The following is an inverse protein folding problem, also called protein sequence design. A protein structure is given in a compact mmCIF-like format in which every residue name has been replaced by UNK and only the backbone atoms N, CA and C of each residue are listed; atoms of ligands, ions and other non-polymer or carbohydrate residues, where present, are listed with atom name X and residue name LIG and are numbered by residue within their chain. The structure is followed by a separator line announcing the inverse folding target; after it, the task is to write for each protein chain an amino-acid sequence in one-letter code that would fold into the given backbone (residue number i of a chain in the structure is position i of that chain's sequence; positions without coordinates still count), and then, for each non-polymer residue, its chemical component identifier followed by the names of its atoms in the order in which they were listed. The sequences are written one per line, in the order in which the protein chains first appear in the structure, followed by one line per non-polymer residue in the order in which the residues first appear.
data_IF_392914685324
#
_entry.id   IF_392914685324
#
_cell.length_a   1.000
_cell.length_b   1.000
_cell.length_c   1.000
_cell.angle_alpha   90.00
_cell.angle_beta   90.00
_cell.angle_gamma   90.00
#
_symmetry.space_group_name_H-M   'P 1'
#
loop_
_entity.id
_entity.type
_entity.pdbx_description
1 polymer ?
#
# COMPACT_ATOMS: atom_id res chain seq x y z
N UNK A 1 -39.85 -14.72 -39.59
CA UNK A 1 -38.41 -15.00 -40.01
C UNK A 1 -37.67 -14.87 -39.18
N UNK A 2 -36.72 -15.54 -39.07
CA UNK A 2 -36.05 -15.65 -37.86
C UNK A 2 -34.51 -15.75 -38.86
N UNK A 3 -33.68 -14.73 -38.53
CA UNK A 3 -32.32 -14.89 -39.31
C UNK A 3 -31.26 -15.33 -38.21
N UNK A 4 -30.28 -16.28 -39.27
CA UNK A 4 -29.57 -16.70 -38.50
C UNK A 4 -28.33 -16.05 -37.82
N UNK A 5 -27.73 -15.98 -36.90
CA UNK A 5 -26.65 -15.12 -36.20
C UNK A 5 -25.09 -15.70 -36.89
N UNK A 6 -24.71 -15.00 -37.59
CA UNK A 6 -23.55 -15.11 -38.05
C UNK A 6 -22.25 -16.53 -37.30
N UNK A 7 -21.83 -17.37 -38.37
CA UNK A 7 -20.95 -18.07 -37.83
C UNK A 7 -19.02 -17.53 -37.53
N UNK A 8 -18.99 -16.34 -37.32
CA UNK A 8 -17.81 -15.49 -37.36
C UNK A 8 -17.16 -15.81 -35.81
N UNK A 9 -18.24 -15.88 -34.86
CA UNK A 9 -17.78 -15.64 -33.67
C UNK A 9 -17.35 -17.17 -32.68
N UNK A 10 -16.98 -18.00 -33.23
CA UNK A 10 -16.72 -19.09 -32.64
C UNK A 10 -15.28 -19.54 -33.19
N UNK A 11 -13.86 -18.99 -33.15
CA UNK A 11 -13.34 -18.84 -33.64
C UNK A 11 -11.98 -17.85 -32.84
N UNK A 12 -12.40 -17.57 -31.55
CA UNK A 12 -11.37 -17.25 -30.79
C UNK A 12 -11.04 -18.72 -30.07
N UNK A 13 -10.25 -19.55 -30.30
CA UNK A 13 -9.27 -20.09 -30.39
C UNK A 13 -8.36 -20.02 -29.48
N UNK A 14 -7.87 -20.20 -28.25
CA UNK A 14 -7.39 -20.33 -27.24
C UNK A 14 -5.34 -19.72 -27.91
N UNK A 15 -5.16 -18.41 -27.59
CA UNK A 15 -4.09 -17.94 -27.40
C UNK A 15 -3.14 -19.07 -26.62
N UNK A 16 -1.75 -18.95 -27.03
CA UNK A 16 -1.19 -19.17 -26.21
C UNK A 16 -0.89 -18.39 -24.81
N UNK A 17 -1.30 -18.75 -23.44
CA UNK A 17 -1.30 -18.18 -22.25
C UNK A 17 0.53 -17.41 -22.37
N UNK A 18 0.27 -16.46 -22.39
CA UNK A 18 1.88 -15.78 -22.20
C UNK A 18 2.55 -15.68 -21.06
N UNK A 19 3.61 -16.07 -20.90
CA UNK A 19 4.44 -16.06 -19.94
C UNK A 19 4.41 -15.54 -18.68
N UNK A 20 3.57 -14.28 -18.80
CA UNK A 20 2.72 -13.24 -17.76
C UNK A 20 1.71 -14.00 -17.32
N UNK A 21 0.81 -14.64 -18.03
CA UNK A 21 -0.39 -15.18 -17.66
C UNK A 21 -0.15 -16.13 -16.48
N UNK A 22 0.96 -17.37 -16.91
CA UNK A 22 1.21 -18.49 -16.43
C UNK A 22 2.30 -18.02 -15.14
N UNK A 23 2.86 -17.13 -14.92
CA UNK A 23 3.40 -16.63 -13.93
C UNK A 23 1.97 -15.58 -12.53
N UNK A 24 0.71 -15.16 -13.48
CA UNK A 24 -0.04 -14.88 -12.76
C UNK A 24 -0.97 -15.39 -12.40
N UNK A 25 -1.27 -16.76 -13.28
CA UNK A 25 -2.23 -17.63 -12.63
C UNK A 25 -1.63 -18.91 -11.51
N UNK A 26 -0.16 -18.97 -11.81
CA UNK A 26 0.40 -19.79 -10.55
C UNK A 26 0.42 -19.16 -9.16
N UNK A 27 0.69 -17.54 -9.58
CA UNK A 27 0.39 -16.98 -8.14
C UNK A 27 -0.55 -16.92 -7.46
N UNK A 28 -1.87 -16.50 -8.20
CA UNK A 28 -3.43 -16.34 -7.95
C UNK A 28 -3.54 -18.08 -7.46
N UNK A 29 -2.78 -19.20 -7.84
CA UNK A 29 -3.68 -20.81 -7.71
C UNK A 29 -2.95 -20.51 -6.03
N UNK A 30 -1.24 -19.94 -6.11
CA UNK A 30 -0.90 -20.21 -4.56
C UNK A 30 -1.38 -19.39 -3.28
N UNK A 31 -2.22 -18.43 -4.12
CA UNK A 31 -3.26 -17.52 -2.86
C UNK A 31 -3.85 -18.03 -2.62
N UNK A 32 -5.21 -18.86 -3.75
CA UNK A 32 -6.38 -19.36 -3.15
C UNK A 32 -6.04 -20.92 -3.27
N UNK A 33 -5.09 -21.29 -2.92
CA UNK A 33 -4.33 -23.02 -2.42
C UNK A 33 -4.47 -23.08 -0.94
N UNK A 34 -4.42 -21.89 0.03
CA UNK A 34 -4.64 -21.55 0.95
C UNK A 34 -5.96 -22.30 2.10
N UNK A 35 -5.87 -22.93 2.73
CA UNK A 35 -7.13 -23.59 3.50
C UNK A 35 -7.64 -22.72 4.03
N UNK A 36 -8.92 -22.70 3.67
CA UNK A 36 -9.79 -21.34 4.29
C UNK A 36 -10.27 -22.05 5.62
N UNK A 37 -9.83 -21.05 6.83
CA UNK A 37 -10.16 -21.78 8.37
C UNK A 37 -11.93 -21.84 8.15
N UNK A 38 -11.98 -22.88 8.85
CA UNK A 38 -13.32 -23.07 9.71
C UNK A 38 -14.14 -21.87 10.28
N UNK A 39 -15.37 -21.47 10.34
CA UNK A 39 -15.81 -20.01 11.09
C UNK A 39 -15.44 -20.12 12.57
N UNK A 40 -15.17 -21.69 13.07
CA UNK A 40 -14.95 -21.52 14.57
C UNK A 40 -13.21 -21.07 15.02
N UNK A 41 -12.84 -21.54 13.98
CA UNK A 41 -11.18 -21.37 14.08
C UNK A 41 -10.94 -19.97 13.77
N UNK A 42 -11.72 -19.39 13.17
CA UNK A 42 -11.85 -17.50 12.46
C UNK A 42 -12.52 -16.70 14.13
N UNK A 43 -13.50 -17.65 14.34
CA UNK A 43 -13.99 -17.24 15.57
C UNK A 43 -13.09 -17.08 16.69
N UNK A 44 -12.52 -18.21 16.88
CA UNK A 44 -11.45 -17.91 18.12
C UNK A 44 -10.16 -17.43 18.18
N UNK A 45 -9.30 -17.59 16.69
CA UNK A 45 -8.88 -15.98 16.29
C UNK A 45 -8.68 -14.29 16.27
N UNK A 46 -9.88 -14.57 16.26
CA UNK A 46 -10.47 -13.20 16.45
C UNK A 46 -10.87 -12.96 18.03
N UNK A 47 -11.21 -13.97 18.67
CA UNK A 47 -10.97 -13.40 19.83
C UNK A 47 -9.98 -13.24 20.56
N UNK A 48 -8.69 -13.93 20.26
CA UNK A 48 -7.54 -14.06 20.76
C UNK A 48 -6.95 -12.56 19.99
N UNK A 49 -6.94 -12.37 19.02
CA UNK A 49 -6.21 -11.29 18.96
C UNK A 49 -7.33 -9.60 19.36
N UNK A 50 -8.53 -9.73 19.82
CA UNK A 50 -9.17 -8.69 20.54
C UNK A 50 -8.71 -8.98 21.89
N UNK A 51 -8.13 -9.46 22.18
CA UNK A 51 -7.81 -9.59 24.09
C UNK A 51 -6.41 -9.22 23.24
N UNK A 52 -5.45 -9.92 22.92
CA UNK A 52 -4.12 -9.36 22.47
C UNK A 52 -3.91 -7.84 22.03
N UNK A 53 -5.00 -7.22 21.94
CA UNK A 53 -5.19 -6.01 21.18
C UNK A 53 -5.41 -4.69 22.64
N UNK A 54 -5.94 -5.35 23.51
CA UNK A 54 -6.33 -4.74 24.62
C UNK A 54 -4.91 -4.95 25.86
N UNK A 55 -4.52 -5.84 25.52
CA UNK A 55 -3.49 -6.48 26.91
C UNK A 55 -1.77 -5.95 26.37
N UNK A 56 -2.36 -5.21 25.05
CA UNK A 56 -0.82 -4.84 24.56
C UNK A 56 -1.16 -3.40 24.43
N UNK A 57 -1.91 -2.65 24.48
CA UNK A 57 -2.42 -1.06 23.97
C UNK A 57 -2.26 -0.92 22.53
N UNK A 58 -2.74 -1.68 22.01
CA UNK A 58 -2.83 -1.82 20.25
C UNK A 58 -4.25 -1.19 20.25
N UNK A 59 -4.02 -1.29 18.59
CA UNK A 59 -5.26 -0.38 17.64
C UNK A 59 -4.69 -1.68 16.49
N UNK A 60 -5.38 -1.82 15.51
CA UNK A 60 -5.39 -1.73 14.41
C UNK A 60 -5.87 -0.97 13.16
N UNK A 61 -4.59 -0.58 12.29
CA UNK A 61 -4.96 -0.05 11.29
C UNK A 61 -5.34 -0.42 10.02
N UNK A 62 -6.16 -0.58 8.99
CA UNK A 62 -6.51 -1.31 7.92
C UNK A 62 -6.43 -0.51 6.54
N UNK A 63 -5.88 -0.84 6.07
CA UNK A 63 -6.11 -0.05 4.75
C UNK A 63 -7.59 -1.12 3.43
N UNK A 64 -8.37 -0.37 3.23
CA UNK A 64 -9.89 -0.77 2.65
C UNK A 64 -9.34 -1.58 1.50
N UNK A 65 -7.96 -2.29 1.01
CA UNK A 65 -8.40 -3.03 0.14
C UNK A 65 -7.27 -4.30 0.99
N UNK A 66 -7.57 -4.55 2.14
CA UNK A 66 -7.34 -5.73 3.15
C UNK A 66 -8.62 -6.46 3.27
N UNK A 67 -8.46 -7.80 3.47
CA UNK A 67 -9.54 -8.70 3.42
C UNK A 67 -10.58 -8.44 4.65
N UNK A 68 -11.66 -8.12 3.99
CA UNK A 68 -13.11 -7.83 4.78
C UNK A 68 -13.22 -8.11 6.26
N UNK A 69 -12.77 -9.54 6.52
CA UNK A 69 -12.35 -9.40 8.17
C UNK A 69 -11.67 -9.14 8.56
N UNK A 70 -10.75 -8.32 8.25
CA UNK A 70 -9.73 -7.95 8.59
C UNK A 70 -10.51 -6.16 8.83
N UNK A 71 -10.79 -6.03 7.85
CA UNK A 71 -11.77 -3.99 7.92
C UNK A 71 -12.07 -4.39 8.80
N UNK A 72 -13.47 -5.67 8.82
CA UNK A 72 -14.17 -4.98 10.19
C UNK A 72 -13.73 -5.71 11.67
N UNK A 73 -12.48 -6.06 11.68
CA UNK A 73 -11.79 -6.35 13.29
C UNK A 73 -11.18 -5.17 13.58
N UNK A 74 -10.69 -4.30 13.00
CA UNK A 74 -10.09 -3.21 13.01
C UNK A 74 -11.28 -2.13 13.08
N UNK A 75 -12.48 -2.04 12.79
CA UNK A 75 -13.60 -1.30 13.08
C UNK A 75 -14.17 -1.87 14.56
N UNK A 76 -14.40 -2.87 14.74
CA UNK A 76 -14.64 -3.68 15.72
C UNK A 76 -14.12 -3.05 17.29
N UNK A 77 -12.87 -3.13 16.92
CA UNK A 77 -11.95 -3.15 17.63
C UNK A 77 -11.25 -1.41 18.79
N UNK A 78 -11.69 -0.37 17.47
CA UNK A 78 -12.14 0.62 18.00
C UNK A 78 -10.55 1.51 16.80
N UNK A 79 -10.25 0.33 15.97
CA UNK A 79 -9.35 1.29 14.29
C UNK A 79 -9.82 1.77 13.78
N UNK A 80 -9.56 1.89 12.61
CA UNK A 80 -10.01 2.80 11.47
C UNK A 80 -9.60 1.70 9.93
N UNK A 81 -10.38 1.89 8.96
CA UNK A 81 -10.34 0.99 7.78
C UNK A 81 -10.32 2.42 6.92
N UNK A 82 -9.27 2.77 5.95
CA UNK A 82 -8.95 3.91 5.15
C UNK A 82 -7.67 4.32 4.01
N UNK A 83 -7.25 4.66 3.36
CA UNK A 83 -6.50 5.35 2.63
C UNK A 83 -5.00 5.23 3.88
N UNK A 84 -4.27 5.25 3.20
CA UNK A 84 -2.12 5.11 4.02
C UNK A 84 -2.09 6.23 4.54
N UNK A 85 -2.79 7.60 4.09
CA UNK A 85 -2.65 8.61 4.74
C UNK A 85 -3.15 9.22 6.08
N UNK A 86 -4.43 8.81 5.71
CA UNK A 86 -5.53 8.96 6.88
C UNK A 86 -5.52 7.49 7.88
N UNK A 87 -4.87 6.18 7.74
CA UNK A 87 -4.06 5.52 8.47
C UNK A 87 -3.40 5.98 9.13
N UNK A 88 -2.34 6.69 8.58
CA UNK A 88 -0.95 7.74 9.51
C UNK A 88 -1.38 8.59 10.14
N UNK A 89 -2.42 9.20 9.69
CA UNK A 89 -3.18 10.64 10.86
C UNK A 89 -3.43 9.59 11.73
N UNK A 90 -4.48 9.14 11.59
CA UNK A 90 -5.01 8.47 12.91
C UNK A 90 -4.34 7.74 14.01
N UNK A 91 -2.81 7.11 13.09
CA UNK A 91 -2.14 6.06 14.36
C UNK A 91 -1.23 7.43 14.86
N UNK A 92 -0.84 8.57 14.21
CA UNK A 92 -0.23 9.37 15.13
C UNK A 92 -0.97 10.31 16.33
N UNK A 93 -2.76 9.98 16.20
CA UNK A 93 -3.25 10.89 17.03
C UNK A 93 -3.86 10.27 18.08
N UNK A 94 -4.00 8.49 17.57
CA UNK A 94 -4.48 7.66 18.58
C UNK A 94 -3.75 7.02 20.12
N UNK A 95 -4.43 6.87 21.06
CA UNK A 95 -3.76 6.67 22.31
C UNK A 95 -3.38 4.99 22.64
N UNK A 96 -2.80 4.44 21.61
CA UNK A 96 -2.43 2.79 21.28
C UNK A 96 -1.07 3.25 21.42
N UNK A 97 -0.13 2.90 21.88
CA UNK A 97 1.32 2.31 22.06
C UNK A 97 1.79 1.46 21.03
N UNK A 98 0.73 1.14 20.03
CA UNK A 98 1.43 0.03 19.39
C UNK A 98 0.26 0.11 18.48
N UNK A 99 1.06 0.11 17.22
CA UNK A 99 -0.11 0.24 15.70
C UNK A 99 0.22 -1.14 15.30
N UNK A 100 -1.00 -1.77 14.66
CA UNK A 100 -0.75 -3.08 13.73
C UNK A 100 -1.34 -2.53 12.57
N UNK A 101 -0.61 -2.30 11.73
CA UNK A 101 -0.95 -1.93 10.36
C UNK A 101 -1.30 -3.01 9.35
N UNK A 102 -2.28 -3.13 8.70
CA UNK A 102 -2.91 -4.30 8.10
C UNK A 102 -2.80 -3.51 6.45
N UNK A 103 -1.38 -3.33 5.94
CA UNK A 103 -1.54 -2.67 4.60
C UNK A 103 -0.16 -3.45 3.71
N UNK A 104 -0.05 -2.60 2.96
CA UNK A 104 1.28 -2.81 2.37
C UNK A 104 2.99 -2.00 2.89
N UNK A 105 4.23 -2.58 2.71
CA UNK A 105 4.96 -2.12 3.69
C UNK A 105 5.37 -0.78 3.38
N UNK A 106 4.95 -0.02 2.65
CA UNK A 106 5.38 1.52 2.67
C UNK A 106 4.19 2.31 3.66
N UNK A 107 3.58 1.67 4.04
CA UNK A 107 2.23 2.50 4.91
C UNK A 107 2.69 2.06 6.56
N UNK A 108 3.43 1.04 6.66
CA UNK A 108 3.93 0.74 7.91
C UNK A 108 5.01 1.54 8.49
N UNK A 109 6.00 1.86 7.56
CA UNK A 109 6.94 2.42 7.46
C UNK A 109 6.80 3.84 7.30
N UNK A 110 5.62 4.40 6.91
CA UNK A 110 5.31 5.74 6.76
C UNK A 110 4.37 6.28 8.48
N UNK A 111 3.65 5.42 8.47
CA UNK A 111 3.35 5.21 10.41
C UNK A 111 4.00 5.53 11.23
N UNK A 112 5.49 4.57 11.34
CA UNK A 112 6.80 4.76 12.00
C UNK A 112 7.85 6.23 11.83
N UNK A 113 7.41 6.34 10.59
CA UNK A 113 8.09 8.11 9.87
C UNK A 113 6.95 9.03 11.28
N UNK A 114 6.00 8.56 11.09
CA UNK A 114 5.11 9.72 11.54
C UNK A 114 4.75 9.97 13.16
N UNK A 115 5.19 8.39 13.59
CA UNK A 115 5.23 8.21 15.24
C UNK A 115 6.57 7.01 15.43
N UNK A 116 7.37 8.05 15.37
CA UNK A 116 8.34 7.40 16.23
C UNK A 116 8.24 6.72 17.47
N UNK A 117 7.56 7.39 18.24
CA UNK A 117 7.71 6.64 19.69
C UNK A 117 6.83 5.43 19.65
N UNK A 118 5.66 5.27 19.24
CA UNK A 118 4.78 4.02 18.99
C UNK A 118 5.52 2.67 17.87
N UNK A 119 4.89 1.93 18.81
CA UNK A 119 5.91 0.36 17.82
C UNK A 119 4.55 0.25 16.79
N UNK A 120 5.48 -0.21 15.95
CA UNK A 120 4.30 -0.19 14.43
C UNK A 120 4.90 -1.53 13.86
N UNK A 121 3.58 -2.84 14.05
CA UNK A 121 3.62 -4.07 13.65
C UNK A 121 3.07 -4.11 11.90
N UNK A 122 3.17 -4.93 11.32
CA UNK A 122 3.02 -5.37 10.06
C UNK A 122 2.98 -6.71 10.39
N UNK A 123 1.64 -7.37 9.79
CA UNK A 123 1.49 -9.02 9.36
C UNK A 123 2.41 -9.75 8.90
N UNK A 124 2.90 -9.04 7.64
CA UNK A 124 4.47 -9.44 7.36
C UNK A 124 4.46 -8.37 6.27
N UNK A 125 5.69 -8.08 6.28
CA UNK A 125 6.54 -7.13 5.45
C UNK A 125 7.09 -7.64 3.75
N UNK A 126 6.79 -8.78 3.43
CA UNK A 126 6.76 -8.92 1.79
C UNK A 126 5.64 -8.63 1.56
N UNK A 127 4.67 -7.75 1.71
CA UNK A 127 3.53 -7.14 1.06
C UNK A 127 3.50 -5.93 0.66
N UNK A 128 3.90 -5.44 -0.82
CA UNK A 128 4.68 -4.36 -1.18
C UNK A 128 3.41 -3.94 -2.55
N UNK A 129 4.37 -2.55 -3.40
CA UNK A 129 3.23 -2.17 -4.07
C UNK A 129 4.42 -1.71 -5.29
N UNK A 130 3.60 -1.58 -6.55
CA UNK A 130 4.15 -1.77 -7.71
C UNK A 130 5.15 -0.37 -8.17
N UNK A 131 4.96 0.73 -7.67
CA UNK A 131 5.71 2.12 -7.46
C UNK A 131 6.90 1.59 -6.44
N UNK A 132 6.48 0.81 -5.06
CA UNK A 132 7.68 0.94 -4.02
C UNK A 132 8.63 0.00 -4.93
N UNK A 133 8.11 -1.24 -5.72
CA UNK A 133 9.39 -1.88 -6.51
C UNK A 133 10.09 -1.35 -7.03
N UNK A 134 9.11 -0.16 -8.28
CA UNK A 134 9.58 0.15 -9.47
C UNK A 134 10.81 1.48 -8.97
N UNK A 135 10.71 2.08 -8.00
CA UNK A 135 11.94 2.66 -7.24
C UNK A 135 13.02 2.35 -6.50
N UNK A 136 13.91 1.55 -6.65
CA UNK A 136 14.67 0.82 -5.80
C UNK A 136 15.79 2.17 -5.25
N UNK A 137 16.12 2.49 -4.25
CA UNK A 137 16.57 3.16 -3.02
C UNK A 137 18.25 3.31 -3.87
N UNK A 138 18.83 2.83 -4.56
CA UNK A 138 20.29 3.08 -5.18
C UNK A 138 20.18 3.69 -6.34
N UNK A 139 19.36 2.99 -7.50
CA UNK A 139 19.05 4.11 -8.22
C UNK A 139 18.10 5.25 -8.62
N UNK A 140 17.34 5.63 -7.64
CA UNK A 140 16.66 6.68 -6.91
C UNK A 140 18.31 7.38 -6.52
N UNK A 141 18.93 7.22 -5.66
CA UNK A 141 19.80 8.07 -5.18
C UNK A 141 20.75 8.22 -5.92
N UNK A 142 21.28 7.66 -7.20
CA UNK A 142 21.79 7.48 -8.00
C UNK A 142 21.36 9.10 -9.47
N UNK A 143 20.29 8.78 -9.45
CA UNK A 143 19.51 10.16 -9.90
C UNK A 143 19.72 11.39 -9.10
N UNK A 144 18.67 11.18 -8.03
CA UNK A 144 19.03 12.56 -7.42
C UNK A 144 20.66 13.43 -7.23
N UNK A 145 21.81 12.53 -6.92
CA UNK A 145 23.08 12.71 -6.98
C UNK A 145 23.29 13.84 -8.40
N UNK A 146 22.92 12.71 -9.66
CA UNK A 146 22.98 13.34 -10.82
C UNK A 146 21.93 14.75 -11.15
N UNK A 147 21.32 15.36 -10.13
CA UNK A 147 20.35 16.03 -10.48
C UNK A 147 20.49 17.07 -9.33
N UNK A 148 21.57 17.51 -8.90
CA UNK A 148 21.33 18.20 -7.17
C UNK A 148 20.75 19.82 -6.77
N UNK A 149 20.39 20.53 -8.47
CA UNK A 149 19.50 21.85 -8.42
C UNK A 149 18.18 21.29 -8.02
N UNK A 150 17.68 20.08 -8.33
CA UNK A 150 16.19 19.98 -8.20
C UNK A 150 16.04 19.59 -6.77
N UNK A 151 14.57 20.24 -6.40
CA UNK A 151 13.81 19.69 -5.46
C UNK A 151 13.22 17.86 -5.47
N UNK A 152 13.41 17.47 -4.82
CA UNK A 152 12.95 16.18 -4.80
C UNK A 152 11.54 15.84 -4.19
N UNK A 153 10.37 15.14 -4.68
CA UNK A 153 9.07 15.57 -4.62
C UNK A 153 8.99 13.79 -4.41
N UNK A 154 8.23 13.04 -3.55
CA UNK A 154 8.11 11.69 -3.92
C UNK A 154 6.78 11.42 -3.10
N UNK A 155 6.89 10.55 -4.09
CA UNK A 155 4.85 10.05 -3.82
C UNK A 155 5.00 9.16 -2.32
N UNK A 156 4.22 8.92 -1.73
CA UNK A 156 3.78 8.52 -0.34
C UNK A 156 4.06 6.70 -0.49
N UNK A 157 4.23 5.80 -1.50
CA UNK A 157 3.57 4.95 -2.53
C UNK A 157 5.87 4.48 -2.95
N UNK A 158 6.60 4.90 -1.52
CA UNK A 158 7.91 4.86 -1.58
C UNK A 158 8.37 3.75 -0.63
N UNK A 159 9.63 3.69 -0.19
CA UNK A 159 10.16 2.94 0.85
C UNK A 159 10.60 4.17 1.77
N UNK A 160 10.66 4.27 2.87
CA UNK A 160 11.19 5.05 3.74
C UNK A 160 12.80 5.27 3.51
N UNK A 161 13.59 4.35 3.16
CA UNK A 161 15.04 5.29 2.04
C UNK A 161 14.84 6.04 1.21
N UNK A 162 13.64 5.99 0.53
CA UNK A 162 13.45 6.61 -0.95
C UNK A 162 13.12 7.68 -0.18
N UNK A 163 12.35 8.09 0.72
CA UNK A 163 11.41 9.38 1.54
C UNK A 163 12.79 9.61 2.35
N UNK A 164 13.08 9.21 2.95
CA UNK A 164 15.19 9.72 3.43
C UNK A 164 15.73 10.71 2.58
N UNK A 165 15.67 10.53 1.21
CA UNK A 165 16.43 11.44 0.48
C UNK A 165 15.41 12.52 -0.20
N UNK A 166 14.25 12.17 0.08
CA UNK A 166 13.33 13.84 -0.34
C UNK A 166 13.34 14.98 0.35
N UNK A 167 13.04 15.98 -0.31
CA UNK A 167 12.48 17.26 0.59
C UNK A 167 10.86 17.57 0.61
N UNK A 168 10.39 16.65 -0.33
CA UNK A 168 8.92 16.40 0.05
C UNK A 168 8.33 15.20 -0.09
N UNK A 169 7.25 15.10 0.09
CA UNK A 169 6.60 13.41 0.56
C UNK A 169 4.93 14.17 0.03
N UNK A 170 4.05 13.63 -0.74
CA UNK A 170 3.07 14.13 -1.00
C UNK A 170 2.11 12.80 -1.46
N UNK A 171 1.02 12.73 -1.48
CA UNK A 171 -0.21 12.29 -1.66
C UNK A 171 -0.72 12.61 -2.97
N UNK A 172 -1.88 12.09 -3.86
CA UNK A 172 -3.03 12.70 -4.28
C UNK A 172 -3.50 14.04 -4.18
N UNK A 173 -4.42 13.97 -3.09
CA UNK A 173 -5.18 15.11 -2.29
C UNK A 173 -3.77 16.86 -2.40
N UNK A 174 -2.67 16.45 -2.37
CA UNK A 174 -1.64 18.05 -2.14
C UNK A 174 -0.75 17.75 -3.27
N UNK A 175 -0.66 16.50 -4.19
CA UNK A 175 0.14 16.93 -4.85
C UNK A 175 0.22 18.02 -5.87
N UNK A 176 0.03 18.43 -6.41
CA UNK A 176 -0.11 19.81 -7.03
C UNK A 176 -0.49 20.55 -6.51
N UNK A 177 -0.64 21.24 -5.23
CA UNK A 177 -0.60 22.00 -4.64
C UNK A 177 0.67 22.61 -4.16
N UNK A 178 1.59 21.43 -3.64
CA UNK A 178 3.36 21.61 -3.85
C UNK A 178 4.01 21.78 -4.70
N UNK A 179 3.29 21.31 -5.78
CA UNK A 179 3.96 21.46 -7.48
C UNK A 179 3.93 23.05 -7.30
N UNK A 180 2.54 23.19 -7.82
CA UNK A 180 2.77 24.73 -7.91
C UNK A 180 3.22 26.09 -6.77
N UNK A 181 3.54 25.55 -5.02
CA UNK A 181 4.53 26.47 -4.62
C UNK A 181 5.53 26.22 -5.37
N UNK A 182 5.99 25.08 -5.37
CA UNK A 182 7.43 25.17 -5.72
C UNK A 182 7.76 25.81 -7.08
N UNK A 183 7.25 25.44 -7.98
CA UNK A 183 6.73 26.61 -9.09
C UNK A 183 6.56 27.68 -9.15
N UNK A 184 5.95 28.12 -8.16
CA UNK A 184 6.27 29.69 -8.26
C UNK A 184 7.13 30.59 -7.20
N UNK A 185 8.04 29.22 -6.47
CA UNK A 185 9.54 29.73 -5.67
C UNK A 185 10.44 29.55 -7.19
N UNK A 186 10.42 29.43 -7.91
CA UNK A 186 11.34 29.24 -9.46
C UNK A 186 12.13 27.70 -9.33
N UNK A 187 11.58 27.08 -8.25
CA UNK A 187 12.07 25.61 -8.03
C UNK A 187 12.09 24.70 -9.16
N UNK A 188 12.87 23.77 -9.40
CA UNK A 188 12.99 22.93 -10.51
C UNK A 188 12.82 21.49 -9.59
N UNK A 189 11.80 20.97 -10.18
CA UNK A 189 11.46 19.54 -9.73
C UNK A 189 11.64 18.19 -10.08
N UNK A 190 12.55 16.93 -9.05
CA UNK A 190 12.56 15.69 -9.78
C UNK A 190 11.53 15.73 -8.85
N UNK A 191 10.62 14.24 -10.13
CA UNK A 191 9.49 13.39 -9.15
C UNK A 191 9.81 11.96 -9.05
N UNK A 192 9.15 11.82 -8.32
CA UNK A 192 9.33 9.64 -8.20
C UNK A 192 7.91 9.44 -7.82
N UNK A 193 7.49 7.81 -7.56
CA UNK A 193 8.16 6.98 -8.30
C UNK A 193 8.35 7.00 -9.67
N UNK A 194 7.25 7.24 -10.41
CA UNK A 194 7.47 7.07 -11.70
C UNK A 194 6.71 8.42 -12.31
N UNK A 195 6.71 8.48 -13.58
CA UNK A 195 5.83 9.70 -14.66
C UNK A 195 4.81 9.49 -14.80
N UNK A 196 3.86 8.82 -14.57
CA UNK A 196 2.38 8.32 -14.18
C UNK A 196 1.76 9.61 -13.40
N UNK A 197 2.37 9.32 -12.26
CA UNK A 197 1.90 10.61 -11.05
C UNK A 197 2.30 12.01 -11.07
N UNK A 198 3.21 12.10 -11.92
CA UNK A 198 3.90 13.45 -11.78
C UNK A 198 3.12 13.94 -12.92
#
# INVERSE_FOLDING_TARGET
MNTPLNQHQKNLSLSTTSKADQIIESHLKSIYAQPRRSTQEEGLYRNRIKQLLKDRNAVIVAHYYTDPSIQALAEETGGIVSDSLEMARFGSTHQANVLVVAGVKFMGETAKILTPEKKVLMPTLEATCSLDIGCPVDDFSEFCDQNPDRTVVVYANTSAAVKAKAHWVVTSSIAVNVIEYLDSCGKKILWAPDKYLG
#
